data_IF_476111889817
#
_entry.id   IF_476111889817
#
_cell.length_a   1.000
_cell.length_b   1.000
_cell.length_c   1.000
_cell.angle_alpha   90.00
_cell.angle_beta   90.00
_cell.angle_gamma   90.00
#
_symmetry.space_group_name_H-M   'P 1'
#
loop_
_entity.id
_entity.type
_entity.pdbx_description
1 polymer ?
#
# COMPACT_ATOMS: atom_id res chain seq x y z
N UNK A 1 -30.23 -4.88 -12.57
CA UNK A 1 -29.60 -6.28 -12.32
C UNK A 1 -28.95 -7.01 -11.80
N UNK A 2 -29.75 -8.27 -11.95
CA UNK A 2 -29.33 -9.19 -10.65
C UNK A 2 -28.05 -10.06 -10.84
N UNK A 3 -27.41 -10.05 -10.14
CA UNK A 3 -25.97 -11.18 -10.10
C UNK A 3 -26.90 -12.53 -9.45
N UNK A 4 -26.59 -13.38 -10.21
CA UNK A 4 -27.31 -14.76 -9.98
C UNK A 4 -26.06 -15.84 -10.20
N UNK A 5 -25.70 -16.16 -8.87
CA UNK A 5 -24.86 -17.10 -8.10
C UNK A 5 -25.34 -18.29 -8.12
N UNK A 6 -24.85 -20.05 -8.72
CA UNK A 6 -25.66 -20.98 -8.58
C UNK A 6 -24.00 -21.64 -7.56
N UNK A 7 -23.88 -21.47 -6.54
CA UNK A 7 -22.57 -22.71 -5.76
C UNK A 7 -23.65 -22.46 -4.41
N UNK A 8 -23.41 -23.59 -3.99
CA UNK A 8 -23.70 -24.32 -2.43
C UNK A 8 -22.69 -23.33 -0.98
N UNK A 9 -21.43 -23.12 -1.59
CA UNK A 9 -20.67 -22.92 -0.42
C UNK A 9 -21.31 -21.06 -0.73
N UNK A 10 -21.10 -20.42 -1.99
CA UNK A 10 -21.57 -18.54 -1.59
C UNK A 10 -23.20 -18.36 -1.06
N UNK A 11 -23.63 -19.36 -1.04
CA UNK A 11 -25.43 -19.41 -0.63
C UNK A 11 -24.83 -20.04 1.02
N UNK A 12 -24.28 -20.55 1.26
CA UNK A 12 -23.89 -20.54 2.73
C UNK A 12 -23.16 -19.70 3.36
N UNK A 13 -21.97 -18.88 2.88
CA UNK A 13 -21.34 -18.30 3.64
C UNK A 13 -22.30 -16.98 3.26
N UNK A 14 -23.05 -16.74 2.65
CA UNK A 14 -23.79 -15.78 2.43
C UNK A 14 -24.80 -15.06 3.58
N UNK A 15 -25.32 -16.94 3.74
CA UNK A 15 -26.30 -17.21 4.97
C UNK A 15 -25.52 -16.77 6.20
N UNK A 16 -24.69 -17.51 6.74
CA UNK A 16 -23.58 -17.32 7.86
C UNK A 16 -23.33 -15.86 8.12
N UNK A 17 -22.76 -15.12 7.22
CA UNK A 17 -22.43 -13.65 7.25
C UNK A 17 -23.64 -12.98 7.71
N UNK A 18 -24.83 -13.39 6.88
CA UNK A 18 -26.06 -12.19 7.15
C UNK A 18 -26.57 -12.95 8.72
N UNK A 19 -26.62 -14.35 9.35
CA UNK A 19 -27.06 -14.31 10.49
C UNK A 19 -26.11 -13.67 11.45
N UNK A 20 -24.79 -13.64 11.72
CA UNK A 20 -24.11 -13.32 11.96
C UNK A 20 -23.69 -11.67 12.05
N UNK A 21 -24.32 -11.03 11.22
CA UNK A 21 -24.33 -9.30 11.36
C UNK A 21 -25.56 -8.67 11.80
N UNK A 22 -26.71 -9.55 11.22
CA UNK A 22 -28.30 -9.19 11.82
C UNK A 22 -28.46 -8.59 10.47
N UNK A 23 -27.78 -8.31 8.93
CA UNK A 23 -28.42 -8.18 7.78
C UNK A 23 -29.22 -9.07 7.11
N UNK A 24 -29.55 -8.04 5.94
CA UNK A 24 -30.22 -8.91 4.60
C UNK A 24 -28.75 -9.90 4.10
N UNK A 25 -29.39 -10.54 3.34
CA UNK A 25 -28.61 -11.61 2.66
C UNK A 25 -28.12 -10.98 1.18
N UNK A 26 -28.99 -10.01 0.98
CA UNK A 26 -28.27 -8.83 0.23
C UNK A 26 -27.17 -7.56 0.14
N UNK A 27 -27.61 -7.29 1.59
CA UNK A 27 -26.72 -6.32 2.38
C UNK A 27 -25.43 -6.70 2.49
N UNK A 28 -25.33 -8.19 3.63
CA UNK A 28 -24.20 -9.02 3.61
C UNK A 28 -23.19 -9.48 2.56
N UNK A 29 -23.87 -9.67 1.29
CA UNK A 29 -23.18 -9.40 -0.01
C UNK A 29 -22.37 -8.88 -0.59
N UNK A 30 -23.45 -7.69 -0.45
CA UNK A 30 -23.07 -6.10 -1.42
C UNK A 30 -21.65 -5.60 0.07
N UNK A 31 -21.84 -5.62 1.21
CA UNK A 31 -20.59 -5.83 2.28
C UNK A 31 -19.48 -6.30 1.67
N UNK A 32 -19.96 -7.54 1.96
CA UNK A 32 -18.28 -8.28 1.84
C UNK A 32 -17.42 -8.04 0.19
N UNK A 33 -18.46 -8.19 -0.51
CA UNK A 33 -17.79 -7.55 -2.27
C UNK A 33 -17.41 -5.90 -2.03
N UNK A 34 -17.93 -5.01 -1.52
CA UNK A 34 -17.43 -3.74 -1.15
C UNK A 34 -15.58 -3.85 -0.32
N UNK A 35 -15.99 -4.37 0.71
CA UNK A 35 -14.58 -4.96 1.58
C UNK A 35 -13.78 -5.67 0.60
N UNK A 36 -14.11 -6.71 0.12
CA UNK A 36 -12.47 -7.15 -0.35
C UNK A 36 -12.73 -6.22 -1.53
N UNK A 37 -13.20 -5.86 -2.63
CA UNK A 37 -12.69 -4.36 -3.22
C UNK A 37 -11.91 -3.27 -2.53
N UNK A 38 -12.37 -3.25 -1.44
CA UNK A 38 -11.08 -2.14 -0.57
C UNK A 38 -10.41 -2.67 -0.65
N UNK A 39 -10.05 -3.31 0.37
CA UNK A 39 -8.48 -4.38 0.43
C UNK A 39 -8.09 -4.51 -0.69
N UNK A 40 -8.42 -5.21 -2.20
CA UNK A 40 -7.70 -4.91 -3.19
C UNK A 40 -7.30 -3.59 -3.62
N UNK A 41 -8.07 -2.63 -3.42
CA UNK A 41 -7.72 -0.93 -3.97
C UNK A 41 -6.71 -0.83 -3.35
N UNK A 42 -6.51 -0.78 -1.61
CA UNK A 42 -5.60 -0.75 -1.08
C UNK A 42 -4.31 -1.37 -1.31
N UNK A 43 -4.19 -2.65 -1.48
CA UNK A 43 -3.17 -3.59 -2.17
C UNK A 43 -2.78 -2.41 -3.50
N UNK A 44 -3.52 -2.10 -4.34
CA UNK A 44 -3.41 -1.40 -5.54
C UNK A 44 -3.09 -0.24 -5.67
N UNK A 45 -3.55 0.73 -4.33
CA UNK A 45 -2.63 2.43 -4.44
C UNK A 45 -1.27 2.36 -4.00
N UNK A 46 -1.09 1.23 -3.07
CA UNK A 46 0.42 1.54 -2.79
C UNK A 46 1.44 1.05 -4.23
N UNK A 47 1.47 3.03 -4.80
CA UNK A 47 2.67 3.28 -5.64
C UNK A 47 3.43 2.20 -5.47
N UNK A 48 3.64 1.30 -6.20
CA UNK A 48 4.89 0.10 -5.65
C UNK A 48 6.37 1.00 -5.23
N UNK A 49 6.27 0.62 -3.66
CA UNK A 49 7.17 1.45 -3.30
C UNK A 49 8.40 1.82 -3.85
N UNK A 50 8.58 0.59 -4.33
CA UNK A 50 9.78 1.02 -5.56
C UNK A 50 10.13 2.06 -6.38
N UNK A 51 9.00 2.36 -7.53
CA UNK A 51 8.32 3.29 -8.21
C UNK A 51 8.69 4.95 -7.48
N UNK A 52 7.89 5.13 -6.30
CA UNK A 52 8.22 6.37 -5.87
C UNK A 52 9.64 6.56 -5.04
N UNK A 53 10.12 5.56 -4.62
CA UNK A 53 11.74 5.29 -4.47
C UNK A 53 12.51 5.66 -5.58
N UNK A 54 11.81 5.42 -6.98
CA UNK A 54 12.89 6.04 -8.19
C UNK A 54 12.62 7.13 -8.30
N UNK A 55 11.02 7.47 -7.79
CA UNK A 55 10.81 8.92 -8.46
C UNK A 55 11.91 10.09 -7.55
N UNK A 56 11.50 9.85 -6.18
CA UNK A 56 12.81 10.49 -5.56
C UNK A 56 13.86 10.69 -6.09
N UNK A 57 14.86 9.18 -5.72
CA UNK A 57 15.80 9.02 -6.45
C UNK A 57 16.22 10.26 -7.76
N UNK A 58 15.29 9.92 -8.87
CA UNK A 58 15.48 10.71 -10.24
C UNK A 58 15.64 12.39 -9.69
N UNK A 59 14.54 12.55 -8.94
CA UNK A 59 14.65 14.29 -8.12
C UNK A 59 15.72 14.23 -7.73
N UNK A 60 16.65 13.67 -6.95
CA UNK A 60 17.83 14.21 -6.03
C UNK A 60 18.92 14.33 -6.88
N UNK A 61 19.15 12.93 -8.20
CA UNK A 61 20.30 13.11 -9.01
C UNK A 61 19.95 14.24 -9.92
N UNK A 62 18.85 15.12 -10.13
CA UNK A 62 18.57 15.85 -10.97
C UNK A 62 18.89 17.37 -10.37
N UNK A 63 19.73 17.19 -9.22
CA UNK A 63 20.09 18.64 -8.37
C UNK A 63 21.27 18.79 -8.84
N UNK A 64 21.74 20.07 -8.54
CA UNK A 64 22.87 20.70 -9.06
C UNK A 64 23.95 20.37 -7.81
N UNK A 65 24.79 20.24 -7.78
CA UNK A 65 26.01 20.02 -6.86
C UNK A 65 26.26 21.18 -6.56
N UNK A 66 26.10 21.80 -5.10
CA UNK A 66 26.75 22.69 -4.39
C UNK A 66 27.62 22.94 -3.73
N UNK A 67 28.09 21.84 -3.15
CA UNK A 67 29.64 21.49 -2.62
C UNK A 67 29.70 20.13 -2.84
N UNK A 68 31.11 20.02 -3.51
CA UNK A 68 31.72 18.60 -3.99
C UNK A 68 32.65 18.20 -3.16
N UNK A 69 32.56 18.74 -1.93
CA UNK A 69 33.70 17.94 -0.75
C UNK A 69 33.12 16.48 -0.41
N UNK A 70 34.12 15.23 -0.34
CA UNK A 70 34.08 14.07 0.28
C UNK A 70 32.96 14.40 1.23
N UNK A 71 32.20 12.96 1.50
CA UNK A 71 31.70 13.12 2.73
C UNK A 71 32.61 13.00 3.97
N UNK A 72 33.66 12.83 3.94
CA UNK A 72 34.69 12.99 4.73
C UNK A 72 35.06 13.91 5.21
N UNK A 73 35.43 15.11 4.14
CA UNK A 73 35.61 16.59 4.21
C UNK A 73 34.39 17.16 4.84
N UNK A 74 33.48 16.81 4.16
CA UNK A 74 31.68 17.23 4.70
C UNK A 74 31.62 16.94 6.47
N UNK A 75 32.04 16.11 6.84
CA UNK A 75 32.16 15.51 8.22
C UNK A 75 33.15 15.88 8.79
N UNK A 76 34.27 16.51 8.44
CA UNK A 76 35.31 17.31 8.96
C UNK A 76 36.10 16.35 10.30
N UNK A 77 35.66 14.75 10.64
CA UNK A 77 36.50 13.92 11.67
C UNK A 77 37.85 13.48 10.93
N UNK A 78 38.90 13.17 11.35
CA UNK A 78 39.94 12.48 11.14
C UNK A 78 39.31 10.95 11.53
N UNK A 79 40.23 10.19 11.63
CA UNK A 79 40.11 8.62 11.69
C UNK A 79 39.77 7.89 13.03
N UNK A 80 39.62 9.04 13.76
CA UNK A 80 39.88 8.30 15.45
C UNK A 80 38.33 9.03 15.42
N UNK A 81 37.33 9.81 14.49
CA UNK A 81 36.09 10.85 15.08
C UNK A 81 36.25 12.02 15.66
N UNK A 82 37.53 12.42 15.98
CA UNK A 82 37.99 13.62 16.57
C UNK A 82 38.00 15.35 15.16
N UNK A 83 37.78 15.94 15.28
CA UNK A 83 37.44 17.27 14.56
C UNK A 83 39.23 17.47 14.02
N UNK A 84 39.32 17.78 12.73
CA UNK A 84 40.86 17.92 12.02
C UNK A 84 40.55 19.63 12.34
#
# INVERSE_FOLDING_TARGET
MALSIKHPEADRLARELAAQTGETLTEAVVVALRERLARKAGQARAVPVREELAAIRRRCAALPVVDDRTPDEILGYDENGLPA
#
